data_IF_617639599255
#
_entry.id   IF_617639599255
#
_cell.length_a   1.000
_cell.length_b   1.000
_cell.length_c   1.000
_cell.angle_alpha   90.00
_cell.angle_beta   90.00
_cell.angle_gamma   90.00
#
_symmetry.space_group_name_H-M   'P 1'
#
loop_
_entity.id
_entity.type
_entity.pdbx_description
1 polymer ?
#
# COMPACT_ATOMS: atom_id res chain seq x y z
N UNK A 1 -0.84 1.77 -11.88
CA UNK A 1 -1.63 0.61 -11.00
C UNK A 1 -1.31 -0.75 -11.61
N UNK A 2 -0.83 -1.05 -12.68
CA UNK A 2 -0.93 -2.83 -12.94
C UNK A 2 0.26 -2.84 -12.57
N UNK A 3 1.28 -1.95 -12.60
CA UNK A 3 2.93 -2.77 -12.34
C UNK A 3 3.06 -2.68 -10.56
N UNK A 4 2.28 -2.05 -10.02
CA UNK A 4 1.88 -1.33 -8.48
C UNK A 4 1.31 -3.06 -7.86
N UNK A 5 0.50 -3.63 -8.43
CA UNK A 5 -0.37 -4.81 -8.48
C UNK A 5 0.80 -6.08 -8.29
N UNK A 6 1.49 -5.64 -9.78
CA UNK A 6 2.79 -7.16 -9.79
C UNK A 6 3.19 -7.06 -8.84
N UNK A 7 3.90 -6.00 -8.11
CA UNK A 7 5.03 -5.92 -7.64
C UNK A 7 4.48 -6.19 -6.15
N UNK A 8 3.18 -6.12 -5.73
CA UNK A 8 2.70 -6.56 -4.55
C UNK A 8 2.42 -7.76 -4.64
N UNK A 9 2.66 -8.57 -5.27
CA UNK A 9 2.15 -10.07 -5.25
C UNK A 9 2.61 -11.14 -4.08
N UNK A 10 1.35 -11.17 -3.52
CA UNK A 10 1.45 -12.22 -1.83
C UNK A 10 1.85 -13.81 -2.55
N UNK A 11 3.10 -14.41 -2.09
CA UNK A 11 3.01 -15.81 -1.90
C UNK A 11 1.67 -16.35 -1.25
N UNK A 12 1.23 -17.45 -1.46
CA UNK A 12 0.01 -18.22 -0.28
C UNK A 12 1.11 -19.11 0.28
N UNK A 13 0.59 -19.03 1.70
CA UNK A 13 1.17 -19.92 2.30
C UNK A 13 1.10 -21.74 1.96
N UNK A 14 0.43 -21.82 1.12
CA UNK A 14 0.25 -23.15 0.55
C UNK A 14 0.52 -22.95 -0.86
N UNK A 15 0.88 -24.40 -1.64
CA UNK A 15 1.18 -24.77 -3.18
C UNK A 15 0.14 -23.47 -3.84
N UNK A 16 0.56 -23.15 -4.67
CA UNK A 16 -0.73 -22.42 -5.86
C UNK A 16 -0.22 -21.20 -6.35
N UNK A 17 -0.63 -20.24 -6.79
CA UNK A 17 -0.42 -18.69 -7.96
C UNK A 17 -0.56 -17.87 -7.27
N UNK A 18 0.60 -16.96 -7.04
CA UNK A 18 0.62 -15.97 -6.29
C UNK A 18 -0.53 -14.99 -6.02
N UNK A 19 -1.13 -14.91 -5.13
CA UNK A 19 -2.39 -13.66 -5.40
C UNK A 19 -1.87 -12.21 -5.65
N UNK A 20 -2.07 -11.68 -7.11
CA UNK A 20 -2.29 -11.13 -7.52
C UNK A 20 -3.42 -9.94 -7.25
N UNK A 21 -4.39 -10.12 -6.97
CA UNK A 21 -5.38 -9.21 -6.84
C UNK A 21 -5.96 -9.24 -5.26
N UNK A 22 -5.42 -8.27 -4.58
CA UNK A 22 -6.35 -8.20 -3.28
C UNK A 22 -8.07 -7.79 -2.89
N UNK A 23 -8.15 -7.84 -2.18
CA UNK A 23 -10.00 -8.05 -2.00
C UNK A 23 -10.24 -5.79 -1.96
N UNK A 24 -9.31 -5.71 -1.08
CA UNK A 24 -9.05 -4.20 -0.81
C UNK A 24 -8.15 -3.86 -1.11
N UNK A 25 -8.24 -2.09 -1.64
CA UNK A 25 -7.05 -1.24 -1.77
C UNK A 25 -7.25 0.04 -0.61
N UNK A 26 -6.31 0.42 -0.51
CA UNK A 26 -6.28 1.54 0.35
C UNK A 26 -5.27 2.99 -0.43
N UNK A 27 -5.96 3.58 -0.24
CA UNK A 27 -5.30 4.77 -0.93
C UNK A 27 -5.49 6.11 -0.53
N UNK A 28 -4.47 6.89 -0.82
CA UNK A 28 -4.59 8.75 -0.18
C UNK A 28 -5.67 9.04 -0.91
N UNK A 29 -6.17 10.66 -0.49
CA UNK A 29 -7.03 11.23 -1.32
C UNK A 29 -6.69 11.52 -2.47
N UNK A 30 -5.47 11.75 -3.04
CA UNK A 30 -4.49 11.80 -4.29
C UNK A 30 -4.80 10.96 -5.20
N UNK A 31 -5.39 9.84 -4.78
CA UNK A 31 -5.59 8.85 -5.48
C UNK A 31 -7.52 8.25 -5.80
N UNK A 32 -7.92 10.00 -5.59
CA UNK A 32 -9.47 9.60 -5.70
C UNK A 32 -10.06 10.01 -7.33
N UNK A 33 -9.32 9.54 -8.33
CA UNK A 33 -9.62 10.09 -9.34
C UNK A 33 -10.53 9.07 -10.49
N UNK A 34 -11.79 9.54 -10.97
CA UNK A 34 -12.63 8.47 -11.15
C UNK A 34 -11.68 7.28 -12.76
N UNK A 35 -10.58 7.74 -13.05
CA UNK A 35 -10.02 6.53 -13.31
C UNK A 35 -9.11 5.42 -12.70
N UNK A 36 -8.70 6.08 -11.47
CA UNK A 36 -7.91 4.58 -10.35
C UNK A 36 -9.66 4.12 -10.07
N UNK A 37 -10.29 4.83 -9.86
CA UNK A 37 -11.77 4.08 -8.88
C UNK A 37 -12.31 2.88 -9.87
N UNK A 38 -12.70 3.49 -11.17
CA UNK A 38 -13.00 2.75 -12.37
C UNK A 38 -12.01 1.35 -12.61
N UNK A 39 -10.70 1.66 -12.75
CA UNK A 39 -9.80 0.73 -12.52
C UNK A 39 -9.16 -0.68 -11.78
N UNK A 40 -10.17 0.18 -10.82
CA UNK A 40 -10.45 -0.96 -9.36
C UNK A 40 -11.48 -1.61 -9.39
N UNK A 41 -12.46 -1.15 -9.51
CA UNK A 41 -13.80 -1.76 -10.27
C UNK A 41 -13.91 -2.99 -11.33
N UNK A 42 -13.42 -2.58 -12.09
CA UNK A 42 -13.04 -3.16 -13.70
C UNK A 42 -12.33 -4.72 -12.96
N UNK A 43 -11.10 -4.39 -11.87
CA UNK A 43 -10.27 -5.76 -11.23
C UNK A 43 -11.04 -6.10 -10.60
N UNK A 44 -12.32 -5.96 -9.45
CA UNK A 44 -13.21 -6.18 -8.12
C UNK A 44 -12.03 -5.89 -7.46
N UNK A 45 -11.34 -5.60 -7.06
CA UNK A 45 -10.58 -4.58 -5.91
C UNK A 45 -12.03 -3.13 -5.85
N UNK A 46 -11.68 -3.67 -4.10
CA UNK A 46 -12.53 -2.24 -3.36
C UNK A 46 -11.92 -1.50 -3.14
N UNK A 47 -12.02 -0.23 -3.26
CA UNK A 47 -11.39 0.94 -3.40
C UNK A 47 -12.13 1.21 -1.84
N UNK A 48 -10.70 1.88 -0.95
CA UNK A 48 -10.80 2.13 0.13
C UNK A 48 -10.38 3.42 0.54
N UNK A 49 -10.45 4.85 -0.19
CA UNK A 49 -9.89 5.75 -0.41
C UNK A 49 -11.08 7.10 -0.88
N UNK A 50 -10.70 7.90 0.63
CA UNK A 50 -11.60 8.81 0.80
C UNK A 50 -11.50 10.03 -0.80
N UNK A 51 -12.59 10.56 -0.51
CA UNK A 51 -12.89 11.73 -1.46
C UNK A 51 -12.26 13.27 -0.79
N UNK A 52 -11.88 14.05 -2.02
CA UNK A 52 -11.70 14.97 -2.04
C UNK A 52 -13.23 15.98 -1.53
N UNK A 53 -12.90 17.46 -0.73
CA UNK A 53 -13.92 17.89 -0.23
C UNK A 53 -14.90 18.69 -2.09
N UNK A 54 -13.88 18.78 -2.77
CA UNK A 54 -14.62 19.44 -4.37
C UNK A 54 -15.24 17.95 -4.97
N UNK A 55 -15.18 16.89 -4.82
CA UNK A 55 -16.10 16.05 -5.48
C UNK A 55 -17.77 15.85 -5.15
N UNK A 56 -18.20 15.66 -5.77
CA UNK A 56 -19.90 15.36 -6.14
C UNK A 56 -19.76 14.37 -5.10
N UNK A 57 -20.95 14.57 -3.90
CA UNK A 57 -21.49 13.35 -3.14
C UNK A 57 -21.83 12.40 -3.50
N UNK A 58 -22.53 12.29 -4.55
CA UNK A 58 -22.80 11.11 -5.07
C UNK A 58 -22.00 9.45 -5.44
N UNK A 59 -22.07 8.53 -5.15
CA UNK A 59 -21.62 7.48 -5.05
C UNK A 59 -21.04 6.84 -3.70
N UNK A 60 -20.12 5.99 -3.78
CA UNK A 60 -20.03 4.98 -2.93
C UNK A 60 -19.06 5.37 -1.68
N UNK A 61 -19.51 4.98 -0.40
CA UNK A 61 -18.93 5.42 0.92
C UNK A 61 -17.49 5.17 0.94
N UNK A 62 -16.75 5.61 1.65
CA UNK A 62 -15.50 5.24 1.90
C UNK A 62 -15.76 4.51 3.31
N UNK A 63 -15.35 3.23 3.43
CA UNK A 63 -15.29 2.46 4.48
C UNK A 63 -14.34 3.03 5.62
N UNK A 64 -15.14 3.69 6.47
CA UNK A 64 -13.84 5.10 7.68
C UNK A 64 -13.10 3.51 8.36
N UNK A 65 -13.40 2.36 8.73
CA UNK A 65 -13.38 1.36 9.67
C UNK A 65 -11.85 0.74 8.52
N UNK A 66 -11.86 0.64 7.66
CA UNK A 66 -10.59 -0.40 6.94
C UNK A 66 -9.70 1.29 6.40
N UNK A 67 -10.51 2.15 6.56
CA UNK A 67 -9.15 3.60 6.18
C UNK A 67 -8.30 3.91 6.98
N UNK A 68 -9.18 3.20 8.54
CA UNK A 68 -8.02 3.75 9.71
C UNK A 68 -7.08 2.56 9.76
N UNK A 69 -7.49 1.85 9.14
CA UNK A 69 -6.23 0.29 9.62
C UNK A 69 -5.22 1.03 8.20
N UNK A 70 -5.48 1.62 7.53
CA UNK A 70 -4.17 2.26 6.82
C UNK A 70 -3.35 3.02 7.65
N UNK A 71 -3.48 3.46 8.73
CA UNK A 71 -2.83 4.45 9.34
C UNK A 71 -1.77 3.04 10.37
N UNK A 72 -2.01 1.93 10.58
CA UNK A 72 -1.08 0.94 10.54
C UNK A 72 0.45 1.00 9.80
N UNK A 73 0.33 1.01 8.63
CA UNK A 73 1.18 1.03 7.06
C UNK A 73 2.23 2.72 7.50
N UNK A 74 1.39 3.65 7.95
CA UNK A 74 2.10 5.33 8.24
C UNK A 74 3.10 4.73 9.54
N UNK A 75 2.44 4.21 10.59
CA UNK A 75 3.17 3.97 11.92
C UNK A 75 4.54 3.14 11.53
N UNK A 76 4.42 2.02 10.79
CA UNK A 76 5.41 0.84 10.17
C UNK A 76 6.56 1.69 9.20
N UNK A 77 6.30 2.85 8.06
CA UNK A 77 6.87 3.63 7.84
C UNK A 77 7.86 4.58 8.57
N UNK A 78 7.10 5.15 10.05
CA UNK A 78 7.83 5.83 10.60
C UNK A 78 8.75 5.32 11.78
N UNK A 79 8.07 4.13 12.07
CA UNK A 79 9.39 3.46 13.06
C UNK A 79 10.47 2.71 11.64
N UNK A 80 10.35 2.68 10.46
CA UNK A 80 11.75 2.26 9.59
C UNK A 80 12.48 3.43 9.92
N UNK A 81 11.51 4.41 9.11
CA UNK A 81 12.34 5.95 9.26
C UNK A 81 13.63 6.29 10.48
N UNK A 82 12.83 5.55 11.74
CA UNK A 82 13.79 5.69 12.50
C UNK A 82 15.16 5.23 12.53
N UNK A 83 15.80 4.14 11.61
CA UNK A 83 16.61 3.63 11.31
C UNK A 83 17.36 4.79 10.19
N UNK A 84 18.14 5.46 10.32
CA UNK A 84 19.11 6.40 9.43
C UNK A 84 19.21 5.93 8.05
N UNK A 85 20.05 5.13 8.38
CA UNK A 85 20.24 4.64 7.08
C UNK A 85 19.17 4.41 6.19
N UNK A 86 17.89 3.99 6.34
CA UNK A 86 17.09 3.67 5.85
C UNK A 86 16.21 5.40 5.38
N UNK A 87 16.29 6.27 6.38
CA UNK A 87 15.27 8.09 6.36
C UNK A 87 16.13 8.39 5.11
N UNK A 88 17.57 8.12 4.95
CA UNK A 88 18.37 9.01 4.71
C UNK A 88 19.24 8.63 3.12
N UNK A 89 19.17 7.45 3.02
CA UNK A 89 19.33 6.24 1.73
C UNK A 89 20.37 7.08 1.57
N UNK A 90 21.23 6.49 2.23
CA UNK A 90 22.78 6.82 1.61
C UNK A 90 23.16 5.89 0.87
N UNK A 91 22.63 4.58 0.89
CA UNK A 91 23.01 3.54 -0.05
C UNK A 91 22.81 3.71 -1.54
N UNK A 92 23.46 3.77 -2.70
CA UNK A 92 23.43 4.26 -4.23
C UNK A 92 22.38 3.25 -4.98
N UNK A 93 23.59 1.61 -3.90
CA UNK A 93 22.77 0.23 -4.62
C UNK A 93 21.89 0.00 -4.11
N UNK A 94 20.75 -0.57 -5.05
CA UNK A 94 19.07 -0.93 -4.74
C UNK A 94 19.33 -2.04 -3.96
N UNK A 95 20.24 -3.14 -3.70
CA UNK A 95 20.51 -3.69 -3.38
C UNK A 95 20.81 -4.14 -1.84
N UNK A 96 21.91 -3.09 -1.91
CA UNK A 96 22.08 -2.97 -0.27
C UNK A 96 21.02 -2.15 0.55
N UNK A 97 20.32 -1.00 -0.06
CA UNK A 97 19.32 -0.45 0.61
C UNK A 97 18.13 -1.64 0.62
N UNK A 98 17.81 -2.23 0.02
CA UNK A 98 16.89 -3.58 0.45
C UNK A 98 17.38 -4.54 1.19
N UNK A 99 18.44 -5.07 1.31
CA UNK A 99 19.05 -5.65 2.58
C UNK A 99 19.22 -4.51 3.63
N UNK A 100 19.29 -3.48 3.81
CA UNK A 100 18.96 -2.83 5.22
C UNK A 100 17.25 -2.83 5.42
N UNK A 101 16.79 -2.36 5.16
CA UNK A 101 15.62 -2.50 4.87
C UNK A 101 14.90 -3.71 4.88
N UNK A 102 15.00 -4.93 4.80
CA UNK A 102 14.80 -5.99 5.03
C UNK A 102 15.34 -6.53 6.50
N UNK A 103 16.66 -6.27 7.03
CA UNK A 103 17.14 -6.30 8.40
C UNK A 103 16.30 -5.50 9.28
N UNK A 104 15.65 -4.09 8.66
CA UNK A 104 14.96 -3.21 9.82
C UNK A 104 13.30 -3.97 10.07
N UNK A 105 13.09 -4.42 9.12
CA UNK A 105 11.62 -5.00 8.74
C UNK A 105 11.68 -6.22 9.66
N UNK A 106 13.02 -6.87 9.85
CA UNK A 106 12.67 -8.08 11.15
C UNK A 106 13.26 -8.09 12.28
N UNK A 107 14.03 -6.93 12.59
CA UNK A 107 14.15 -6.22 13.73
C UNK A 107 12.70 -5.38 14.20
N UNK A 108 12.10 -5.00 13.81
CA UNK A 108 10.44 -4.40 13.94
C UNK A 108 9.16 -5.58 14.36
N UNK A 109 9.74 -6.61 13.96
CA UNK A 109 8.75 -8.01 13.85
C UNK A 109 9.35 -8.71 15.02
N UNK A 110 10.46 -8.91 15.39
CA UNK A 110 11.10 -9.48 16.81
C UNK A 110 10.40 -8.37 18.11
#
# INVERSE_FOLDING_TARGET
>A
MAALLEAGAVKRPRRGRPRLRPDRLAGDKGYTGRPVRSSLRRRGIGAVIPRRTTESRRGVRCDRAAYRERNRVEHLINRLKQHRAIATRYDKLQETYHALLTIACILLWL
#
